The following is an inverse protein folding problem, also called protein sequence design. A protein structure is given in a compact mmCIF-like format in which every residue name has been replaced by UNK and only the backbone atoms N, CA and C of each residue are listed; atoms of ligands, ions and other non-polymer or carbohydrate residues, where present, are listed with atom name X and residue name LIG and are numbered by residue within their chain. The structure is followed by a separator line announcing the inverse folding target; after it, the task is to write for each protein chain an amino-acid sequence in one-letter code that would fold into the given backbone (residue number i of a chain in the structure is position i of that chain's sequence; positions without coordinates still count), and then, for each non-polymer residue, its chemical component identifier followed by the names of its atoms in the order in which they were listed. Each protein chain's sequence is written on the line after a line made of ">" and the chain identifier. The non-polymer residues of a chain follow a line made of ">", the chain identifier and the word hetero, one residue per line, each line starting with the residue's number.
data_IF_167653797778
#
_entry.id   IF_167653797778
#
_cell.length_a   1.000
_cell.length_b   1.000
_cell.length_c   1.000
_cell.angle_alpha   90.00
_cell.angle_beta   90.00
_cell.angle_gamma   90.00
#
_symmetry.space_group_name_H-M   'P 1'
#
loop_
_entity.id
_entity.type
_entity.pdbx_description
1 polymer ?
#
# COMPACT_ATOMS: atom_id res chain seq x y z
N UNK A 1 -15.83 -3.67 -4.77
CA UNK A 1 -14.97 -2.75 -4.19
C UNK A 1 -14.70 -3.01 -2.95
N UNK A 2 -16.13 -2.98 -1.94
CA UNK A 2 -15.46 -3.67 -0.20
C UNK A 2 -14.26 -3.99 0.21
N UNK A 3 -14.20 -5.56 -0.71
CA UNK A 3 -13.02 -6.51 -0.67
C UNK A 3 -11.83 -6.11 -0.57
N UNK A 4 -11.60 -5.21 -2.11
CA UNK A 4 -10.45 -4.53 -2.36
C UNK A 4 -10.13 -3.25 -1.95
N UNK A 5 -11.14 -2.55 -1.36
CA UNK A 5 -10.69 -1.39 -0.16
C UNK A 5 -10.00 -2.08 1.48
N UNK A 6 -11.03 -3.16 1.87
CA UNK A 6 -10.15 -3.80 3.54
C UNK A 6 -8.80 -3.95 2.65
N UNK A 7 -8.72 -5.04 1.26
CA UNK A 7 -7.12 -5.75 1.21
C UNK A 7 -5.86 -4.18 0.99
N UNK A 8 -6.40 -3.21 0.34
CA UNK A 8 -5.32 -1.79 -0.03
C UNK A 8 -4.94 -1.29 1.31
N UNK A 9 -6.19 -1.71 2.55
CA UNK A 9 -6.12 -0.78 3.62
C UNK A 9 -5.05 -1.97 4.79
N UNK A 10 -5.14 -2.94 4.06
CA UNK A 10 -4.10 -4.29 5.05
C UNK A 10 -2.63 -3.42 4.53
N UNK A 11 -2.66 -3.67 3.13
CA UNK A 11 -1.27 -3.88 2.63
C UNK A 11 -0.38 -2.21 2.79
N UNK A 12 -1.70 -1.43 3.19
CA UNK A 12 -1.00 0.24 3.84
C UNK A 12 -0.58 -0.05 4.97
N UNK A 13 -1.21 -1.21 6.13
CA UNK A 13 -0.95 -1.03 7.35
C UNK A 13 0.41 -1.77 7.63
N UNK A 14 0.79 -2.63 6.34
CA UNK A 14 1.59 -3.70 6.14
C UNK A 14 3.31 -2.41 6.32
N UNK A 15 2.81 -1.55 5.29
CA UNK A 15 4.11 -0.39 4.78
C UNK A 15 4.10 0.34 6.02
N UNK A 16 3.41 0.94 6.65
CA UNK A 16 3.62 1.77 7.68
C UNK A 16 4.22 1.07 8.70
N UNK A 17 4.38 -0.53 9.09
CA UNK A 17 4.57 -1.03 10.47
C UNK A 17 6.83 -1.50 9.76
N UNK A 18 6.36 -1.64 8.07
CA UNK A 18 7.34 -1.49 7.94
C UNK A 18 9.02 -0.55 7.66
N UNK A 19 8.12 0.64 7.65
CA UNK A 19 8.30 1.45 7.20
C UNK A 19 8.93 1.91 8.74
N UNK A 20 8.33 2.07 9.96
CA UNK A 20 8.77 1.78 11.46
C UNK A 20 10.03 0.78 11.43
N UNK A 21 9.94 -0.10 11.59
CA UNK A 21 10.91 -1.32 11.78
C UNK A 21 12.45 -1.34 10.93
N UNK A 22 12.02 -0.66 9.74
CA UNK A 22 13.58 -0.26 9.01
C UNK A 22 13.66 1.04 9.81
N UNK A 23 13.22 2.18 10.68
CA UNK A 23 13.74 3.42 10.80
C UNK A 23 13.84 3.13 12.47
N UNK A 24 13.66 1.55 12.69
CA UNK A 24 14.26 1.02 14.33
C UNK A 24 15.78 0.87 14.59
N UNK A 25 16.28 0.34 12.91
CA UNK A 25 17.43 -0.15 12.52
C UNK A 25 18.59 0.50 12.75
N UNK A 26 19.35 0.24 13.10
CA UNK A 26 20.73 0.57 13.21
C UNK A 26 21.25 1.16 11.79
N UNK A 27 21.76 2.24 11.83
CA UNK A 27 22.51 2.70 10.33
C UNK A 27 23.17 2.11 9.44
N UNK A 28 23.71 0.84 9.90
CA UNK A 28 24.34 0.29 9.01
C UNK A 28 23.96 -1.18 8.78
N UNK A 29 22.60 -1.60 9.27
CA UNK A 29 22.01 -2.67 9.76
C UNK A 29 21.71 -3.40 8.02
N UNK A 30 22.42 -4.56 7.54
CA UNK A 30 22.15 -5.00 6.76
C UNK A 30 20.68 -5.16 6.46
N UNK A 31 20.27 -4.83 5.18
CA UNK A 31 18.57 -5.33 5.12
C UNK A 31 18.61 -6.29 3.85
N UNK A 32 17.72 -6.90 3.21
CA UNK A 32 17.72 -8.12 2.58
C UNK A 32 16.22 -8.19 2.25
N UNK A 33 16.30 -7.87 1.05
CA UNK A 33 14.73 -7.98 0.45
C UNK A 33 14.23 -9.41 -0.17
N UNK A 34 13.74 -9.85 -0.36
CA UNK A 34 13.11 -10.90 -0.60
C UNK A 34 12.28 -10.93 -2.04
N UNK A 35 12.45 -11.88 -3.32
CA UNK A 35 12.27 -11.83 -4.30
C UNK A 35 10.53 -12.84 -3.93
N UNK A 36 9.41 -11.99 -4.79
CA UNK A 36 8.49 -12.72 -5.07
C UNK A 36 8.43 -13.90 -5.33
N UNK A 37 7.71 -14.83 -4.61
CA UNK A 37 7.27 -16.57 -4.87
C UNK A 37 8.91 -17.30 -5.80
N UNK A 38 10.10 -16.05 -4.35
CA UNK A 38 10.87 -17.23 -4.46
C UNK A 38 11.37 -17.04 -2.73
N UNK A 39 12.89 -17.59 -2.10
CA UNK A 39 13.24 -17.79 -1.12
C UNK A 39 15.00 -17.13 -1.77
N UNK A 40 14.82 -16.63 -2.58
CA UNK A 40 15.85 -15.51 -3.04
C UNK A 40 15.88 -13.77 -2.40
N UNK A 41 16.76 -13.83 -1.61
CA UNK A 41 17.49 -12.52 -0.67
C UNK A 41 18.53 -11.83 -1.80
N UNK A 42 18.08 -10.41 -1.60
CA UNK A 42 18.82 -9.56 -2.62
C UNK A 42 19.40 -8.57 -1.14
N UNK A 43 20.75 -7.89 -1.02
CA UNK A 43 21.09 -6.97 -0.44
C UNK A 43 20.60 -6.03 -0.26
N UNK A 44 20.03 -5.12 0.58
CA UNK A 44 19.83 -3.69 -0.25
C UNK A 44 20.03 -2.89 1.17
N UNK A 45 19.87 -1.67 0.71
CA UNK A 45 19.88 -0.63 1.92
C UNK A 45 18.94 -0.13 2.86
N UNK A 46 19.38 0.09 3.99
CA UNK A 46 18.04 0.55 5.00
C UNK A 46 17.00 1.71 4.38
N UNK A 47 17.76 2.49 3.85
CA UNK A 47 17.55 3.95 2.59
C UNK A 47 16.55 3.66 1.93
N UNK A 48 16.86 2.32 1.19
CA UNK A 48 16.20 2.26 -0.16
C UNK A 48 15.25 1.15 -0.11
N UNK A 49 14.60 0.75 1.27
CA UNK A 49 13.68 -0.35 1.37
C UNK A 49 12.93 0.74 2.25
N UNK A 50 13.59 2.21 2.82
CA UNK A 50 12.61 2.63 3.44
C UNK A 50 11.88 3.50 2.22
N UNK A 51 12.80 4.19 1.53
CA UNK A 51 11.94 5.07 0.20
C UNK A 51 11.09 4.23 -0.95
N UNK A 52 11.27 3.47 -0.76
CA UNK A 52 10.23 2.15 -1.42
C UNK A 52 9.27 1.94 -0.88
N UNK A 53 8.99 1.34 0.82
CA UNK A 53 7.46 1.42 1.97
C UNK A 53 7.35 2.70 1.49
N UNK A 54 7.72 4.08 1.36
CA UNK A 54 6.95 5.01 1.21
C UNK A 54 5.75 5.26 0.11
N UNK A 55 7.15 5.31 -0.91
CA UNK A 55 6.65 4.83 -2.51
C UNK A 55 5.16 3.81 -2.70
N UNK A 56 5.86 2.69 -1.94
CA UNK A 56 4.44 2.13 -1.89
C UNK A 56 3.16 2.46 -1.27
N UNK A 57 3.19 3.18 -0.22
CA UNK A 57 1.90 3.83 0.48
C UNK A 57 1.81 4.84 0.07
N UNK A 58 2.40 5.45 -0.42
CA UNK A 58 1.59 5.92 -1.46
C UNK A 58 0.74 5.88 -2.92
N UNK A 59 1.29 4.99 -3.18
CA UNK A 59 0.66 4.29 -4.42
C UNK A 59 -0.84 3.58 -4.10
N UNK A 60 -0.62 2.98 -2.55
CA UNK A 60 -1.49 2.24 -2.22
C UNK A 60 -2.77 3.20 -1.54
N UNK A 61 -2.63 4.62 -0.89
CA UNK A 61 -3.56 5.65 -0.56
C UNK A 61 -3.88 6.42 -1.88
N UNK A 62 -2.99 6.43 -2.84
CA UNK A 62 -3.91 6.86 -4.46
C UNK A 62 -4.94 5.85 -4.39
N UNK A 63 -4.52 4.70 -4.54
CA UNK A 63 -5.42 3.10 -5.03
C UNK A 63 -6.97 3.27 -4.02
N UNK A 64 -6.53 3.68 -3.00
CA UNK A 64 -8.31 3.80 -1.87
C UNK A 64 -8.44 5.00 -2.11
N UNK A 65 -7.76 6.05 -2.46
CA UNK A 65 -8.62 7.13 -2.75
C UNK A 65 -9.65 7.31 -4.31
N UNK A 66 -8.93 6.29 -4.96
CA UNK A 66 -9.57 6.26 -6.73
C UNK A 66 -10.74 5.35 -5.86
N UNK A 67 -10.70 4.28 -5.32
CA UNK A 67 -11.82 3.21 -4.75
C UNK A 67 -12.92 3.72 -4.17
N UNK A 68 -12.69 5.04 -3.41
CA UNK A 68 -13.56 5.66 -2.88
C UNK A 68 -15.02 6.98 -3.45
N UNK A 69 -13.73 7.26 -4.66
CA UNK A 69 -14.72 8.60 -5.75
C UNK A 69 -15.28 7.87 -6.60
N UNK A 70 -14.77 6.53 -6.90
CA UNK A 70 -15.28 5.36 -8.01
C UNK A 70 -16.85 4.88 -7.70
N UNK A 71 -16.55 4.69 -6.22
CA UNK A 71 -18.06 4.23 -5.53
C UNK A 71 -18.94 5.33 -5.46
N UNK A 72 -18.65 6.51 -5.26
CA UNK A 72 -19.40 7.31 -5.02
C UNK A 72 -20.22 8.09 -6.20
N UNK A 73 -19.60 7.65 -7.45
CA UNK A 73 -19.95 8.21 -8.54
C UNK A 73 -20.68 6.95 -8.97
N UNK A 74 -20.71 6.15 -9.06
CA UNK A 74 -21.86 4.79 -8.69
C UNK A 74 -23.04 4.96 -8.06
N UNK A 75 -22.88 5.16 -6.92
CA UNK A 75 -23.96 5.59 -6.11
C UNK A 75 -24.77 6.83 -6.57
N UNK A 76 -24.38 8.05 -7.01
CA UNK A 76 -24.90 8.92 -7.60
C UNK A 76 -26.14 8.71 -9.16
N UNK A 77 -25.51 7.67 -9.51
CA UNK A 77 -25.43 7.46 -10.96
C UNK A 77 -27.35 6.66 -10.64
N UNK A 78 -27.23 5.46 -9.57
CA UNK A 78 -28.09 4.89 -8.83
C UNK A 78 -29.60 5.51 -8.64
N UNK A 79 -29.18 6.36 -7.65
CA UNK A 79 -29.88 7.46 -7.43
C UNK A 79 -30.67 8.49 -8.16
N UNK A 80 -30.10 8.60 -9.76
CA UNK A 80 -30.56 9.50 -10.34
C UNK A 80 -31.37 8.34 -11.52
N UNK A 81 -31.26 7.68 -12.06
CA UNK A 81 -32.18 6.70 -12.66
C UNK A 81 -33.19 6.02 -11.93
N UNK A 82 -33.21 5.95 -10.43
CA UNK A 82 -34.51 5.48 -9.59
C UNK A 82 -35.35 6.61 -9.39
N UNK A 83 -35.08 7.54 -10.05
CA UNK A 83 -35.61 9.13 -9.51
C UNK A 83 -36.86 9.63 -10.73
N UNK A 84 -36.03 8.59 -11.61
CA UNK A 84 -36.92 8.89 -13.60
C UNK A 84 -38.05 7.92 -13.53
#
# INVERSE_FOLDING_TARGET
>A
MERRKVEVQVKMKEQEVLNYELSSLKPRAKVYRQQQNSNIMFLSGVQQEMHRAKQNLDSLQKEYRDLETSTSHTERREEEEEKS
#
